data_IF_035771891096
#
_entry.id   IF_035771891096
#
_cell.length_a   1.000
_cell.length_b   1.000
_cell.length_c   1.000
_cell.angle_alpha   90.00
_cell.angle_beta   90.00
_cell.angle_gamma   90.00
#
_symmetry.space_group_name_H-M   'P 1'
#
loop_
_entity.id
_entity.type
_entity.pdbx_description
1 polymer ?
#
# COMPACT_ATOMS: atom_id res chain seq x y z
N UNK A 1 0.66 44.47 39.79
CA UNK A 1 -0.22 43.55 39.80
C UNK A 1 -1.25 43.57 38.83
N UNK A 2 -1.43 44.22 37.93
CA UNK A 2 -2.07 44.37 36.40
C UNK A 2 -2.18 44.03 35.28
N UNK A 3 -0.69 43.34 34.87
CA UNK A 3 -0.08 42.63 33.72
C UNK A 3 -0.43 41.38 33.14
N UNK A 4 0.03 40.37 34.59
CA UNK A 4 -0.34 38.55 34.68
C UNK A 4 -1.72 38.23 33.97
N UNK A 5 -3.13 39.08 34.82
CA UNK A 5 -4.21 39.23 33.98
C UNK A 5 -4.62 38.96 32.89
N UNK A 6 -3.92 39.71 31.90
CA UNK A 6 -4.31 39.89 30.31
C UNK A 6 -3.74 38.67 29.75
N UNK A 7 -2.43 38.31 29.89
CA UNK A 7 -2.05 37.45 29.34
C UNK A 7 -2.58 36.02 29.77
N UNK A 8 -3.14 35.59 30.99
CA UNK A 8 -3.73 34.23 31.08
C UNK A 8 -5.00 34.75 30.37
N UNK A 9 -5.70 35.52 30.21
CA UNK A 9 -7.17 35.82 29.58
C UNK A 9 -6.76 35.52 28.17
N UNK A 10 -5.61 36.03 27.56
CA UNK A 10 -4.95 35.67 26.14
C UNK A 10 -4.91 34.66 25.88
N UNK A 11 -4.28 33.41 26.61
CA UNK A 11 -4.28 32.12 26.60
C UNK A 11 -5.13 31.42 26.57
N UNK A 12 -5.69 31.52 27.68
CA UNK A 12 -7.17 31.22 27.59
C UNK A 12 -8.16 30.76 26.56
N UNK A 13 -8.52 32.23 26.13
CA UNK A 13 -9.13 32.60 24.50
C UNK A 13 -8.34 31.76 23.50
N UNK A 14 -7.52 31.83 23.24
CA UNK A 14 -6.17 31.04 22.37
C UNK A 14 -6.45 29.44 22.17
N UNK A 15 -6.27 29.25 23.48
CA UNK A 15 -6.86 27.77 23.87
C UNK A 15 -8.08 26.86 23.52
N UNK A 16 -8.87 28.45 24.11
CA UNK A 16 -10.46 27.62 23.24
C UNK A 16 -10.48 27.90 21.93
N UNK A 17 -9.85 28.67 21.22
CA UNK A 17 -9.99 29.27 19.98
C UNK A 17 -9.30 27.81 19.27
N UNK A 18 -8.36 27.60 19.73
CA UNK A 18 -7.46 26.50 19.09
C UNK A 18 -8.31 24.79 19.21
N UNK A 19 -8.96 24.55 20.32
CA UNK A 19 -9.81 23.79 20.89
C UNK A 19 -11.17 23.62 20.23
N UNK A 20 -11.71 24.44 19.87
CA UNK A 20 -12.94 24.60 18.87
C UNK A 20 -12.47 24.16 17.53
N UNK A 21 -11.58 25.07 16.79
CA UNK A 21 -10.79 24.95 15.54
C UNK A 21 -10.54 23.29 14.93
N UNK A 22 -10.07 22.50 16.60
CA UNK A 22 -9.54 21.43 16.02
C UNK A 22 -10.96 20.24 16.52
N UNK A 23 -11.87 20.48 17.13
CA UNK A 23 -13.40 20.03 16.84
C UNK A 23 -14.12 19.82 15.81
N UNK A 24 -13.74 21.22 15.01
CA UNK A 24 -14.88 21.39 13.68
C UNK A 24 -13.69 20.39 12.55
N UNK A 25 -12.16 20.77 12.55
CA UNK A 25 -11.68 20.06 12.02
C UNK A 25 -12.07 18.37 11.98
N UNK A 26 -12.01 17.88 13.26
CA UNK A 26 -12.54 16.38 13.72
C UNK A 26 -13.60 16.42 12.33
N UNK A 27 -15.14 17.30 12.88
CA UNK A 27 -15.78 17.13 12.21
C UNK A 27 -15.65 17.28 10.51
N UNK A 28 -14.58 17.73 10.11
CA UNK A 28 -14.50 17.78 8.55
C UNK A 28 -14.29 15.98 7.96
N UNK A 29 -13.11 15.56 9.37
CA UNK A 29 -13.05 14.19 8.40
C UNK A 29 -13.86 12.50 8.73
N UNK A 30 -14.21 12.41 7.61
CA UNK A 30 -15.39 11.15 8.13
C UNK A 30 -14.46 10.30 7.23
N UNK A 31 -14.73 8.70 8.10
CA UNK A 31 -13.75 8.08 7.31
C UNK A 31 -14.72 6.86 6.77
N UNK A 32 -15.32 6.40 5.21
CA UNK A 32 -15.82 5.09 4.85
C UNK A 32 -14.57 3.95 4.72
N UNK A 33 -14.83 2.83 5.69
CA UNK A 33 -14.39 1.81 5.25
C UNK A 33 -14.69 1.00 3.88
N UNK A 34 -13.88 0.65 2.92
CA UNK A 34 -14.22 0.21 1.59
C UNK A 34 -13.47 -1.50 1.94
N UNK A 35 -13.73 -2.55 2.19
CA UNK A 35 -13.43 -3.99 1.97
C UNK A 35 -14.20 -4.66 1.20
N UNK A 36 -13.21 -5.19 -0.39
CA UNK A 36 -13.40 -5.97 -1.10
C UNK A 36 -12.84 -7.24 -0.16
N UNK A 37 -13.76 -8.29 -1.16
CA UNK A 37 -14.03 -9.79 0.03
C UNK A 37 -14.56 -10.85 -1.44
N UNK A 38 -13.99 -12.41 -1.11
CA UNK A 38 -14.42 -13.06 -2.23
C UNK A 38 -14.10 -14.50 -1.33
N UNK A 39 -15.45 -15.38 -0.98
CA UNK A 39 -15.33 -16.57 0.10
C UNK A 39 -13.96 -16.52 0.49
N UNK A 40 -13.90 -15.88 1.39
CA UNK A 40 -13.45 -15.61 2.75
C UNK A 40 -13.87 -15.15 4.28
N UNK A 41 -15.20 -15.53 4.41
CA UNK A 41 -15.86 -15.16 5.36
C UNK A 41 -15.35 -15.28 7.04
N UNK A 42 -14.10 -16.00 7.14
CA UNK A 42 -13.26 -15.91 8.46
C UNK A 42 -12.51 -14.81 8.74
N UNK A 43 -11.87 -14.50 7.42
CA UNK A 43 -11.15 -13.24 7.38
C UNK A 43 -12.54 -12.01 7.40
N UNK A 44 -13.22 -12.18 6.27
CA UNK A 44 -13.77 -10.96 6.68
C UNK A 44 -14.70 -10.43 7.97
N UNK A 45 -14.90 -11.66 8.87
CA UNK A 45 -15.44 -11.59 10.25
C UNK A 45 -14.04 -11.18 11.40
N UNK A 46 -12.73 -11.20 10.89
CA UNK A 46 -12.18 -10.82 11.62
C UNK A 46 -11.73 -9.30 11.48
N UNK A 47 -11.75 -8.63 10.71
CA UNK A 47 -11.15 -7.49 10.51
C UNK A 47 -12.63 -6.95 10.76
N UNK A 48 -13.76 -7.29 10.56
CA UNK A 48 -15.12 -6.64 11.17
C UNK A 48 -14.94 -6.39 12.63
N UNK A 49 -14.63 -7.91 13.21
CA UNK A 49 -14.39 -7.67 14.61
C UNK A 49 -13.25 -6.78 15.04
N UNK A 50 -11.88 -6.21 13.87
CA UNK A 50 -11.30 -5.70 14.72
C UNK A 50 -11.48 -3.92 14.51
N UNK A 51 -12.60 -3.87 13.78
CA UNK A 51 -13.04 -2.57 13.56
C UNK A 51 -14.07 -2.28 14.58
N UNK A 52 -15.01 -3.32 15.10
CA UNK A 52 -15.79 -2.84 15.70
C UNK A 52 -15.53 -2.76 17.42
N UNK A 53 -13.90 -3.04 17.51
CA UNK A 53 -13.15 -2.78 18.46
C UNK A 53 -12.61 -1.89 18.69
N UNK A 54 -12.70 -0.70 17.65
CA UNK A 54 -12.04 0.48 17.27
C UNK A 54 -12.49 1.50 18.62
N UNK A 55 -11.41 2.18 19.49
CA UNK A 55 -11.84 3.50 20.13
C UNK A 55 -12.24 4.81 19.66
N UNK A 56 -12.29 4.67 18.13
CA UNK A 56 -12.88 5.63 17.37
C UNK A 56 -13.05 4.56 16.07
N UNK A 57 -14.90 4.77 16.26
CA UNK A 57 -15.23 3.88 14.42
C UNK A 57 -15.58 4.31 13.61
N UNK A 58 -15.13 3.95 12.60
CA UNK A 58 -15.32 4.55 11.30
C UNK A 58 -16.82 5.05 11.01
N UNK A 59 -17.05 5.95 10.09
CA UNK A 59 -18.17 6.72 9.59
C UNK A 59 -19.25 5.74 9.48
N UNK A 60 -18.99 5.10 8.53
CA UNK A 60 -19.69 3.44 7.53
C UNK A 60 -18.57 2.82 7.51
N UNK A 61 -18.75 1.47 6.81
CA UNK A 61 -18.14 0.48 6.38
C UNK A 61 -18.73 -0.31 5.52
N UNK A 62 -18.35 -0.18 3.96
CA UNK A 62 -18.82 -0.73 3.13
C UNK A 62 -18.67 -2.23 2.64
N UNK A 63 -18.75 -3.19 2.80
CA UNK A 63 -18.63 -4.44 2.19
C UNK A 63 -18.64 -4.90 0.86
N UNK A 64 -17.97 -4.90 -0.12
CA UNK A 64 -18.40 -5.69 -2.07
C UNK A 64 -17.43 -6.91 -1.71
N UNK A 65 -18.64 -7.73 -1.61
CA UNK A 65 -18.34 -9.11 -2.01
C UNK A 65 -18.75 -9.99 -3.32
N UNK A 66 -16.99 -10.37 -3.55
CA UNK A 66 -17.35 -11.19 -5.14
C UNK A 66 -17.62 -12.49 -4.69
N UNK A 67 -18.13 -12.86 -3.66
CA UNK A 67 -18.40 -14.65 -3.33
C UNK A 67 -19.35 -15.17 -4.44
N UNK A 68 -19.12 -16.18 -5.04
CA UNK A 68 -20.04 -16.81 -5.73
C UNK A 68 -21.17 -17.93 -5.13
N UNK A 69 -21.09 -18.13 -3.66
CA UNK A 69 -22.04 -18.88 -2.68
C UNK A 69 -23.79 -18.48 -2.67
N UNK A 70 -24.55 -18.89 -2.70
CA UNK A 70 -25.86 -18.42 -2.09
C UNK A 70 -26.17 -18.02 -0.72
N UNK A 71 -24.89 -18.43 0.21
CA UNK A 71 -25.66 -17.95 1.71
C UNK A 71 -25.47 -16.67 1.68
N UNK A 72 -26.48 -15.70 1.77
CA UNK A 72 -26.68 -14.52 2.18
C UNK A 72 -26.56 -14.13 3.70
N UNK A 73 -25.43 -13.84 4.18
CA UNK A 73 -25.16 -13.78 5.68
C UNK A 73 -24.45 -11.93 5.81
N UNK A 74 -26.16 -11.23 5.81
CA UNK A 74 -25.52 -9.76 5.74
C UNK A 74 -24.72 -9.65 6.92
N UNK A 75 -23.20 -9.27 7.18
CA UNK A 75 -22.87 -8.81 8.41
C UNK A 75 -23.13 -8.26 9.43
N UNK A 76 -23.62 -7.42 9.25
CA UNK A 76 -24.44 -6.05 9.78
C UNK A 76 -25.06 -6.42 10.70
N UNK A 77 -25.96 -7.75 11.20
CA UNK A 77 -26.54 -8.39 11.61
C UNK A 77 -25.64 -8.73 13.42
N UNK A 78 -23.66 -9.47 13.04
CA UNK A 78 -23.13 -9.56 13.59
C UNK A 78 -22.29 -8.38 14.06
N UNK A 79 -22.31 -7.49 14.01
CA UNK A 79 -21.96 -6.29 14.04
C UNK A 79 -22.50 -4.78 14.13
N UNK A 80 -23.55 -4.59 15.26
CA UNK A 80 -23.96 -3.75 15.36
C UNK A 80 -24.00 -2.48 15.82
N UNK A 81 -22.86 -2.64 15.99
CA UNK A 81 -21.54 -0.85 16.65
C UNK A 81 -21.14 -0.41 15.10
N UNK A 82 -21.51 -1.13 13.88
CA UNK A 82 -20.71 -1.01 12.34
C UNK A 82 -21.69 -0.15 12.05
N UNK A 83 -21.45 0.70 10.98
CA UNK A 83 -22.86 1.43 10.05
C UNK A 83 -22.59 0.03 9.03
N UNK A 84 -22.88 -0.68 8.61
CA UNK A 84 -22.42 -1.81 7.39
C UNK A 84 -23.51 -1.37 6.58
N UNK A 85 -22.86 -1.46 5.45
CA UNK A 85 -23.44 -1.30 3.75
C UNK A 85 -22.65 -2.70 3.16
N UNK A 86 -23.82 -3.55 2.74
CA UNK A 86 -23.26 -4.96 2.01
C UNK A 86 -23.63 -4.78 0.60
N UNK A 87 -23.10 -5.23 -0.07
CA UNK A 87 -22.67 -5.11 -1.66
C UNK A 87 -22.51 -5.99 -1.99
N UNK A 88 -22.84 -7.21 -2.64
CA UNK A 88 -22.95 -7.77 -3.67
C UNK A 88 -22.31 -7.64 -5.15
N UNK A 89 -21.08 -8.19 -6.01
CA UNK A 89 -20.84 -8.45 -7.46
C UNK A 89 -20.09 -9.29 -8.02
N UNK A 90 -19.30 -9.64 -9.38
CA UNK A 90 -18.02 -10.40 -9.60
C UNK A 90 -17.81 -10.54 -8.89
N UNK A 91 -16.32 -11.45 -8.63
CA UNK A 91 -14.92 -11.60 -8.15
C UNK A 91 -14.06 -10.39 -9.17
N UNK A 92 -14.08 -9.24 -8.55
CA UNK A 92 -12.75 -8.52 -9.01
C UNK A 92 -12.60 -7.46 -8.49
N UNK A 93 -11.69 -7.72 -7.60
CA UNK A 93 -11.01 -6.44 -6.52
C UNK A 93 -11.09 -5.09 -7.04
N UNK A 94 -10.12 -4.95 -8.47
CA UNK A 94 -10.40 -3.70 -8.88
C UNK A 94 -11.81 -3.30 -8.71
N UNK A 95 -13.03 -3.53 -9.35
CA UNK A 95 -14.59 -3.61 -9.45
C UNK A 95 -14.52 -2.73 -8.26
N UNK A 96 -14.53 -3.86 -7.28
CA UNK A 96 -15.25 -4.31 -5.76
C UNK A 96 -14.44 -2.56 -5.13
N UNK A 97 -13.82 -2.37 -5.07
CA UNK A 97 -13.02 -0.88 -4.13
C UNK A 97 -13.65 0.10 -5.51
N UNK A 98 -13.39 0.07 -6.86
CA UNK A 98 -14.65 0.99 -7.19
C UNK A 98 -15.73 1.40 -7.26
N UNK A 99 -16.37 0.30 -6.59
CA UNK A 99 -18.14 0.59 -6.27
C UNK A 99 -18.23 0.54 -5.10
N UNK A 100 -17.19 0.34 -3.81
CA UNK A 100 -17.20 0.75 -2.32
C UNK A 100 -16.21 2.10 -2.77
N UNK A 101 -15.62 2.62 -3.33
CA UNK A 101 -15.46 4.42 -3.39
C UNK A 101 -16.90 4.89 -3.47
N UNK A 102 -16.95 4.48 -4.79
CA UNK A 102 -18.40 5.67 -5.82
C UNK A 102 -19.52 5.71 -4.50
N UNK A 103 -19.73 4.59 -4.16
CA UNK A 103 -20.33 4.57 -2.40
C UNK A 103 -20.47 5.33 -1.20
N UNK A 104 -19.43 6.09 -1.08
CA UNK A 104 -19.20 6.00 -0.13
C UNK A 104 -19.29 7.54 0.15
N UNK A 105 -19.63 7.80 1.36
CA UNK A 105 -20.24 9.08 2.13
C UNK A 105 -18.90 10.09 2.39
N UNK A 106 -17.78 9.25 2.95
CA UNK A 106 -16.98 10.30 3.83
C UNK A 106 -16.15 10.40 3.07
N UNK A 107 -15.21 12.22 3.69
CA UNK A 107 -14.23 12.48 2.96
C UNK A 107 -12.53 12.02 2.68
N UNK A 108 -12.65 10.84 3.58
CA UNK A 108 -11.57 10.12 3.26
C UNK A 108 -12.11 8.45 3.55
N UNK A 109 -11.26 7.55 1.95
CA UNK A 109 -11.41 6.31 2.24
C UNK A 109 -10.43 5.62 2.89
N UNK A 110 -11.08 5.20 4.16
CA UNK A 110 -10.26 3.23 4.15
C UNK A 110 -10.15 2.15 3.54
N UNK A 111 -8.98 2.53 2.61
CA UNK A 111 -9.10 0.74 1.71
C UNK A 111 -8.52 0.32 3.21
N UNK A 112 -9.47 -1.35 2.80
CA UNK A 112 -9.52 -1.88 3.73
C UNK A 112 -9.30 -2.95 3.52
N UNK A 113 -8.40 -4.40 3.49
CA UNK A 113 -8.33 -5.74 2.72
C UNK A 113 -8.92 -6.72 3.92
N UNK A 114 -9.57 -7.90 3.31
CA UNK A 114 -10.04 -8.53 4.32
C UNK A 114 -9.87 -9.73 5.70
N UNK A 115 -8.16 -9.54 4.88
CA UNK A 115 -7.60 -10.12 5.72
C UNK A 115 -6.28 -9.69 7.03
N UNK A 116 -6.55 -8.22 7.44
CA UNK A 116 -5.76 -7.63 8.16
C UNK A 116 -6.14 -7.81 9.53
N UNK A 117 -5.53 -7.43 10.69
CA UNK A 117 -5.58 -7.27 11.92
C UNK A 117 -5.10 -6.10 12.51
N UNK A 118 -6.03 -5.12 12.74
CA UNK A 118 -5.72 -3.69 13.34
C UNK A 118 -5.42 -3.05 15.09
N UNK A 119 -4.33 -2.66 15.46
CA UNK A 119 -4.62 -2.25 16.67
C UNK A 119 -5.61 -1.33 17.06
N UNK A 120 -6.43 -1.28 18.09
CA UNK A 120 -7.49 -0.82 18.63
C UNK A 120 -7.44 0.43 18.28
N UNK A 121 -6.75 1.46 18.69
CA UNK A 121 -6.54 3.03 18.11
C UNK A 121 -6.35 3.54 16.42
N UNK A 122 -6.36 2.34 15.93
CA UNK A 122 -6.01 2.66 14.19
C UNK A 122 -6.46 3.94 13.85
N UNK A 123 -8.00 3.74 13.83
CA UNK A 123 -8.92 4.57 13.30
C UNK A 123 -8.57 5.96 13.24
N UNK A 124 -8.29 6.07 14.88
CA UNK A 124 -8.29 6.87 15.87
C UNK A 124 -6.99 8.03 15.76
N UNK A 125 -5.89 7.22 15.77
CA UNK A 125 -4.39 7.93 14.92
C UNK A 125 -4.21 8.05 13.67
N UNK A 126 -5.37 7.53 12.49
CA UNK A 126 -4.41 7.83 11.73
C UNK A 126 -5.28 9.24 11.43
N UNK A 127 -6.34 9.25 11.83
CA UNK A 127 -7.27 10.49 12.09
C UNK A 127 -6.71 11.68 12.99
N UNK A 128 -6.17 11.21 13.70
CA UNK A 128 -5.59 12.69 14.33
C UNK A 128 -3.97 13.13 13.37
N UNK A 129 -3.74 11.92 13.05
CA UNK A 129 -2.17 12.51 11.95
C UNK A 129 -2.68 13.43 10.89
N UNK A 130 -3.85 12.90 10.40
CA UNK A 130 -4.73 13.53 8.81
C UNK A 130 -4.70 14.96 9.29
N UNK A 131 -5.32 15.06 10.54
CA UNK A 131 -5.41 16.12 11.19
C UNK A 131 -4.42 17.61 11.25
N UNK A 132 -3.39 16.95 11.81
CA UNK A 132 -2.23 17.24 12.12
C UNK A 132 -1.56 17.73 11.45
N UNK A 133 -1.45 17.20 10.10
CA UNK A 133 -1.00 17.11 8.69
C UNK A 133 -1.68 17.59 7.70
N UNK A 134 -2.52 18.97 7.45
CA UNK A 134 -3.47 19.41 6.52
C UNK A 134 -2.79 19.12 5.16
N UNK A 135 -1.41 18.63 5.08
CA UNK A 135 -1.18 18.52 3.75
C UNK A 135 -0.89 16.89 3.51
N UNK A 136 -1.10 16.05 3.95
CA UNK A 136 -1.10 14.81 3.75
C UNK A 136 -2.65 14.25 3.50
N UNK A 137 -2.60 13.66 2.47
CA UNK A 137 -3.43 12.84 1.70
C UNK A 137 -3.50 11.80 1.78
N UNK A 138 -2.84 11.02 2.37
CA UNK A 138 -2.70 9.47 3.03
C UNK A 138 -1.84 9.30 3.64
N UNK A 139 -2.56 8.26 4.73
CA UNK A 139 -1.77 7.86 5.73
C UNK A 139 -2.19 6.07 6.29
N UNK A 140 -1.02 5.78 6.52
CA UNK A 140 -1.30 4.05 6.30
C UNK A 140 -0.33 3.83 7.84
N UNK A 141 -0.28 2.90 8.86
CA UNK A 141 0.44 2.08 9.56
C UNK A 141 1.79 1.16 8.79
N UNK A 142 2.05 0.81 9.55
CA UNK A 142 3.31 -0.15 9.01
C UNK A 142 2.67 -1.51 8.83
N UNK A 143 2.75 -2.44 7.71
CA UNK A 143 2.26 -3.27 7.89
C UNK A 143 3.59 -4.11 8.51
N UNK A 144 3.08 -5.65 9.12
CA UNK A 144 3.50 -6.63 9.37
C UNK A 144 3.50 -8.11 9.03
N UNK A 145 3.72 -8.60 8.18
CA UNK A 145 3.63 -10.00 7.95
C UNK A 145 4.87 -11.28 8.28
N UNK A 146 3.80 -12.45 8.25
CA UNK A 146 4.97 -13.60 9.30
C UNK A 146 6.02 -13.69 8.23
N UNK A 147 7.03 -14.07 8.48
CA UNK A 147 7.99 -14.55 8.06
C UNK A 147 8.12 -15.90 8.12
N UNK A 148 9.35 -16.60 7.63
CA UNK A 148 9.49 -17.91 7.07
C UNK A 148 9.49 -18.79 8.43
N UNK A 149 10.06 -17.84 9.81
CA UNK A 149 9.80 -18.65 11.08
C UNK A 149 8.50 -18.59 11.91
N UNK A 150 7.65 -17.65 11.18
CA UNK A 150 6.28 -17.85 11.47
C UNK A 150 6.17 -16.03 12.58
N UNK A 151 7.39 -15.22 12.57
CA UNK A 151 7.01 -14.53 13.20
C UNK A 151 6.75 -13.38 12.50
N UNK A 152 6.14 -11.88 13.39
CA UNK A 152 5.91 -11.13 12.65
C UNK A 152 6.98 -9.96 12.42
N UNK A 153 6.85 -9.66 11.43
CA UNK A 153 8.11 -8.51 10.55
C UNK A 153 7.43 -7.83 9.65
N UNK A 154 7.87 -6.43 9.54
CA UNK A 154 8.09 -5.64 8.44
C UNK A 154 8.83 -5.65 7.41
N UNK A 155 10.14 -5.76 8.13
CA UNK A 155 11.16 -5.83 7.18
C UNK A 155 11.56 -7.08 6.63
N UNK A 156 11.73 -7.21 5.41
CA UNK A 156 12.83 -7.92 4.76
C UNK A 156 14.20 -8.38 5.24
N UNK A 157 14.25 -9.90 4.92
CA UNK A 157 15.41 -10.55 5.56
C UNK A 157 16.52 -9.68 4.92
N UNK A 158 17.86 -8.80 5.65
CA UNK A 158 18.87 -7.92 4.90
C UNK A 158 19.07 -8.27 4.03
N UNK A 159 19.08 -8.19 3.23
CA UNK A 159 20.03 -8.10 1.76
C UNK A 159 21.63 -8.19 1.94
N UNK A 160 22.11 -9.02 1.05
CA UNK A 160 24.04 -9.10 1.62
C UNK A 160 24.52 -7.43 0.85
N UNK A 161 25.61 -7.05 1.31
CA UNK A 161 25.96 -6.04 -0.16
C UNK A 161 25.86 -6.81 -1.44
N UNK A 162 26.64 -8.06 -1.38
CA UNK A 162 26.09 -8.54 -2.97
C UNK A 162 25.01 -8.25 -3.35
N UNK A 163 23.40 -8.77 -2.82
CA UNK A 163 22.84 -8.82 -3.23
C UNK A 163 22.02 -7.42 -3.45
N UNK A 164 22.43 -6.16 -2.82
CA UNK A 164 22.16 -5.01 -2.86
C UNK A 164 22.37 -4.83 -4.04
N UNK A 165 23.95 -5.02 -4.34
CA UNK A 165 24.91 -4.70 -5.99
C UNK A 165 24.12 -5.17 -6.56
N UNK A 166 24.15 -6.42 -6.84
CA UNK A 166 22.94 -6.85 -8.03
C UNK A 166 21.85 -6.43 -8.36
N UNK A 167 20.61 -5.88 -7.04
CA UNK A 167 19.73 -5.15 -7.40
C UNK A 167 20.16 -3.89 -7.88
N UNK A 168 20.58 -2.94 -7.40
CA UNK A 168 21.40 -1.78 -8.16
C UNK A 168 21.65 -1.75 -9.22
N UNK A 169 22.40 -2.66 -9.72
CA UNK A 169 22.80 -3.00 -11.34
C UNK A 169 22.34 -3.29 -12.72
N UNK A 170 20.76 -3.98 -11.42
CA UNK A 170 19.78 -4.49 -12.34
C UNK A 170 18.70 -3.50 -11.87
N UNK A 171 18.72 -2.78 -11.70
CA UNK A 171 17.48 -1.71 -11.03
C UNK A 171 16.28 -2.43 -10.76
N UNK A 172 16.57 -3.53 -9.76
CA UNK A 172 15.27 -4.21 -9.07
C UNK A 172 14.88 -3.21 -8.06
N UNK A 173 13.22 -4.23 -7.51
CA UNK A 173 12.95 -4.02 -6.26
C UNK A 173 13.85 -3.97 -5.25
N UNK A 174 13.69 -2.44 -4.17
CA UNK A 174 14.05 -3.19 -2.95
C UNK A 174 13.43 -2.78 -1.87
N UNK A 175 12.93 -3.50 -1.11
CA UNK A 175 11.89 -3.14 0.36
C UNK A 175 13.29 -3.54 1.52
N UNK A 176 13.91 -2.84 2.13
CA UNK A 176 15.32 -2.93 3.13
C UNK A 176 15.54 -1.41 3.55
N UNK A 177 15.99 -1.28 5.15
CA UNK A 177 16.61 -0.43 5.40
C UNK A 177 18.07 -0.34 5.15
N UNK A 178 18.67 0.39 4.05
CA UNK A 178 19.77 0.81 3.91
C UNK A 178 20.96 0.73 4.71
N UNK A 179 20.62 1.66 5.70
CA UNK A 179 21.24 1.77 7.03
C UNK A 179 21.96 0.36 7.51
N UNK A 180 21.06 -0.51 7.15
CA UNK A 180 21.76 -1.98 8.14
C UNK A 180 22.22 -3.28 7.28
N UNK A 181 22.81 -2.21 5.95
CA UNK A 181 23.43 -3.25 5.20
C UNK A 181 24.96 -3.73 5.92
N UNK A 182 25.36 -5.32 5.94
CA UNK A 182 26.54 -5.38 6.39
C UNK A 182 27.78 -4.76 5.03
N UNK A 183 28.56 -4.62 5.83
CA UNK A 183 29.56 -4.11 4.45
C UNK A 183 30.52 -5.16 3.66
N UNK A 184 30.37 -6.26 4.19
CA UNK A 184 30.74 -7.71 3.79
C UNK A 184 31.88 -7.37 2.51
N UNK A 185 32.54 -8.03 1.68
CA UNK A 185 33.77 -8.08 0.56
C UNK A 185 33.97 -6.47 -0.10
N UNK A 186 32.47 -6.35 -0.36
CA UNK A 186 32.72 -5.05 -1.12
C UNK A 186 33.33 -3.67 -0.70
N UNK A 187 33.86 -2.94 -1.49
CA UNK A 187 34.75 -1.77 -1.16
C UNK A 187 34.13 -1.08 -0.45
N UNK A 188 34.32 -0.38 0.54
CA UNK A 188 33.59 1.12 0.96
C UNK A 188 32.96 2.13 0.16
N UNK A 189 33.63 2.25 -0.50
CA UNK A 189 33.37 3.38 -1.97
C UNK A 189 31.78 2.71 -2.82
N UNK A 190 31.81 1.07 -3.02
CA UNK A 190 30.75 1.19 -3.98
C UNK A 190 29.62 1.14 -2.92
N UNK A 191 29.67 0.53 -1.98
CA UNK A 191 28.48 1.08 -0.56
C UNK A 191 28.11 2.17 -0.54
N UNK A 192 29.05 3.17 -0.69
CA UNK A 192 28.84 4.54 -0.76
C UNK A 192 27.83 5.31 -1.47
N UNK A 193 28.69 4.65 -2.66
CA UNK A 193 27.98 5.22 -4.19
C UNK A 193 26.23 4.87 -4.07
N UNK A 194 26.08 3.70 -3.63
CA UNK A 194 24.87 3.00 -3.67
C UNK A 194 23.60 3.63 -2.62
N UNK A 195 24.35 3.79 -1.37
CA UNK A 195 23.84 4.26 -0.29
C UNK A 195 23.59 5.87 -1.37
N UNK A 196 24.50 6.45 -1.55
CA UNK A 196 24.09 7.93 -2.05
C UNK A 196 22.91 7.95 -3.20
N UNK A 197 23.08 6.93 -4.22
CA UNK A 197 21.99 6.59 -5.25
C UNK A 197 20.50 6.48 -4.37
N UNK A 198 20.34 5.02 -3.57
CA UNK A 198 18.88 5.16 -2.69
C UNK A 198 18.75 6.54 -1.98
N UNK A 199 19.54 7.09 -1.65
CA UNK A 199 18.91 8.70 -0.35
C UNK A 199 18.73 9.57 -1.40
N UNK A 200 19.51 9.42 -2.49
CA UNK A 200 18.84 10.78 -3.63
C UNK A 200 18.11 10.08 -4.18
N UNK A 201 17.14 8.75 -4.36
CA UNK A 201 15.92 8.71 -4.88
C UNK A 201 14.87 8.32 -3.80
N UNK A 202 15.20 8.23 -2.40
CA UNK A 202 14.15 8.30 -1.02
C UNK A 202 13.20 7.07 -2.03
N UNK A 203 12.50 6.84 -1.00
CA UNK A 203 11.20 5.78 -1.03
C UNK A 203 10.47 6.17 -2.61
N UNK A 204 10.95 5.36 -3.26
CA UNK A 204 9.90 6.34 -4.72
C UNK A 204 10.03 4.88 -5.31
N UNK A 205 10.49 4.90 -6.96
CA UNK A 205 10.84 3.38 -7.57
C UNK A 205 12.05 3.69 -8.26
N UNK A 206 12.85 2.94 -8.72
CA UNK A 206 14.12 2.47 -9.42
C UNK A 206 14.19 2.89 -10.84
N UNK A 207 15.29 3.18 -11.51
CA UNK A 207 14.86 3.29 -12.78
C UNK A 207 14.52 2.42 -13.90
N UNK A 208 14.15 1.78 -13.18
CA UNK A 208 12.79 0.23 -13.69
C UNK A 208 12.00 0.45 -13.56
N UNK A 209 11.59 1.36 -12.36
CA UNK A 209 10.41 1.52 -12.03
C UNK A 209 9.42 0.84 -11.05
N UNK A 210 10.57 -0.26 -10.39
CA UNK A 210 10.11 -1.01 -9.54
C UNK A 210 10.50 -0.56 -8.38
N UNK A 211 9.16 -0.66 -7.69
CA UNK A 211 9.15 -0.14 -6.33
C UNK A 211 10.35 0.10 -5.25
N UNK A 212 10.79 0.54 -4.65
CA UNK A 212 11.91 1.44 -3.40
C UNK A 212 11.72 1.77 -2.57
N UNK A 213 12.29 1.11 -1.23
CA UNK A 213 11.79 1.79 -0.14
C UNK A 213 13.04 0.98 0.81
N UNK A 214 13.74 2.13 0.89
CA UNK A 214 15.25 1.78 1.58
C UNK A 214 15.10 2.89 2.66
N UNK A 215 13.96 3.69 3.34
CA UNK A 215 14.67 4.38 4.63
C UNK A 215 13.28 4.45 5.12
N UNK A 216 12.82 3.84 6.63
CA UNK A 216 11.97 3.54 6.89
C UNK A 216 12.28 4.46 8.54
N UNK A 217 12.37 5.76 8.23
CA UNK A 217 12.40 6.48 9.06
C UNK A 217 11.39 6.76 10.45
N UNK A 218 11.53 6.80 11.95
CA UNK A 218 10.61 6.90 12.98
C UNK A 218 10.13 8.53 13.02
N UNK A 219 8.93 8.76 13.53
CA UNK A 219 8.11 8.06 13.60
C UNK A 219 7.23 7.94 12.34
N UNK A 220 7.87 8.55 11.46
CA UNK A 220 7.10 8.78 9.95
C UNK A 220 7.62 8.88 8.67
N UNK A 221 7.41 8.22 7.65
CA UNK A 221 8.08 7.93 6.38
C UNK A 221 7.45 8.21 5.56
N UNK A 222 7.82 8.48 4.43
CA UNK A 222 6.68 8.81 3.13
C UNK A 222 7.43 8.02 2.05
N UNK A 223 6.58 7.40 1.50
CA UNK A 223 6.73 6.82 0.34
C UNK A 223 5.63 6.90 -0.66
N UNK A 224 6.42 6.61 -2.06
CA UNK A 224 5.73 6.27 -3.61
C UNK A 224 4.60 5.23 -3.76
N UNK A 225 5.12 4.15 -3.17
CA UNK A 225 4.44 3.09 -3.23
C UNK A 225 4.53 2.29 -1.90
N UNK A 226 3.30 1.96 -1.52
CA UNK A 226 3.11 0.78 -0.14
C UNK A 226 1.74 0.34 -0.24
N UNK A 227 1.41 -1.26 0.36
CA UNK A 227 0.23 -1.69 0.33
C UNK A 227 -0.98 -0.66 0.76
N UNK A 228 -1.56 -0.35 -0.33
CA UNK A 228 -3.33 0.73 0.23
C UNK A 228 -3.66 -0.22 0.54
N UNK A 229 -4.23 -1.45 1.23
CA UNK A 229 -5.30 -2.55 1.71
C UNK A 229 -5.17 -1.90 3.34
N UNK A 230 -4.12 -1.18 4.09
CA UNK A 230 -4.41 -0.46 5.13
C UNK A 230 -4.62 1.13 4.89
N UNK A 231 -4.89 1.43 4.01
CA UNK A 231 -4.62 3.29 4.18
C UNK A 231 -5.91 3.91 3.79
N UNK A 232 -6.06 4.95 4.84
CA UNK A 232 -6.68 6.19 4.41
C UNK A 232 -6.57 7.35 3.13
N UNK A 233 -6.86 6.94 2.59
CA UNK A 233 -6.94 8.63 1.20
C UNK A 233 -7.92 9.35 1.13
N UNK A 234 -7.68 10.38 0.87
CA UNK A 234 -8.72 11.38 0.77
C UNK A 234 -9.29 10.77 -0.75
N UNK A 235 -10.30 11.25 -0.69
CA UNK A 235 -11.47 10.88 -1.25
C UNK A 235 -11.35 11.11 -2.96
N UNK A 236 -11.25 11.86 -2.91
CA UNK A 236 -11.03 12.77 -4.01
C UNK A 236 -9.97 12.56 -4.77
N UNK A 237 -9.04 12.40 -4.51
CA UNK A 237 -7.75 11.43 -4.78
C UNK A 237 -8.07 10.21 -5.96
N UNK A 238 -8.65 9.11 -4.91
CA UNK A 238 -9.23 7.86 -5.61
C UNK A 238 -10.11 8.25 -6.20
N UNK A 239 -11.12 9.29 -6.19
CA UNK A 239 -12.15 9.21 -7.83
C UNK A 239 -11.37 9.96 -8.81
N UNK A 240 -10.20 10.36 -8.23
CA UNK A 240 -9.03 11.05 -9.95
C UNK A 240 -8.19 9.82 -10.25
N UNK A 241 -7.75 9.13 -9.47
CA UNK A 241 -7.14 8.32 -9.64
C UNK A 241 -7.75 6.53 -9.40
N UNK A 242 -8.97 6.21 -10.20
CA UNK A 242 -9.65 5.00 -9.42
C UNK A 242 -8.48 3.96 -9.79
N UNK A 243 -9.02 2.71 -9.33
CA UNK A 243 -8.65 1.74 -9.97
C UNK A 243 -8.62 1.11 -10.97
N UNK A 244 -7.80 0.25 -11.97
CA UNK A 244 -7.85 -0.21 -13.01
C UNK A 244 -8.34 -1.33 -13.51
N UNK A 245 -9.97 -1.45 -13.90
CA UNK A 245 -10.74 -2.43 -13.78
C UNK A 245 -10.21 -3.39 -14.94
N UNK A 246 -9.00 -3.13 -16.34
CA UNK A 246 -8.05 -4.10 -16.87
C UNK A 246 -7.60 -5.21 -16.12
N UNK A 247 -7.46 -4.63 -14.97
CA UNK A 247 -6.78 -5.80 -14.43
C UNK A 247 -7.34 -7.06 -13.74
N UNK A 248 -6.57 -8.12 -13.90
CA UNK A 248 -7.70 -9.71 -13.92
C UNK A 248 -8.49 -8.74 -12.28
N UNK A 249 -9.11 -11.08 -12.31
CA UNK A 249 -10.09 -10.74 -11.02
C UNK A 249 -9.08 -10.64 -9.38
N UNK A 250 -7.51 -10.52 -9.13
CA UNK A 250 -6.89 -10.68 -8.53
C UNK A 250 -6.54 -9.71 -8.33
N UNK A 251 -6.31 -8.26 -9.28
CA UNK A 251 -6.21 -6.88 -9.16
C UNK A 251 -4.54 -7.00 -8.98
N UNK A 252 -3.58 -7.74 -9.55
CA UNK A 252 -2.23 -7.74 -9.35
C UNK A 252 -1.67 -6.55 -9.86
N UNK A 253 -0.92 -5.81 -8.95
CA UNK A 253 -0.21 -4.59 -9.04
C UNK A 253 -1.37 -3.16 -9.21
N UNK A 254 -2.34 -3.33 -8.99
CA UNK A 254 -3.48 -2.44 -8.79
C UNK A 254 -3.24 -1.41 -7.85
N UNK A 255 -2.47 -1.57 -6.40
CA UNK A 255 -1.79 -0.01 -5.61
C UNK A 255 -0.80 0.31 -6.46
N UNK A 256 0.21 0.03 -6.98
CA UNK A 256 0.75 0.56 -7.90
C UNK A 256 0.30 1.74 -9.26
N UNK A 257 -0.28 0.74 -9.72
CA UNK A 257 -1.53 1.93 -10.80
C UNK A 257 -2.16 3.02 -10.19
N UNK A 258 -2.84 2.93 -8.89
CA UNK A 258 -3.17 3.84 -8.26
C UNK A 258 -2.31 5.07 -7.92
N UNK A 259 -1.23 4.62 -6.86
CA UNK A 259 -0.65 5.29 -6.50
C UNK A 259 0.64 5.88 -7.66
N UNK A 260 0.30 5.55 -8.53
CA UNK A 260 1.34 6.41 -9.79
C UNK A 260 0.53 7.48 -10.32
N UNK A 261 -0.53 7.33 -10.02
CA UNK A 261 -1.61 8.52 -11.10
C UNK A 261 -1.67 9.34 -9.58
N UNK A 262 -1.35 9.37 -8.62
CA UNK A 262 -1.97 10.39 -7.09
C UNK A 262 -1.17 11.89 -7.99
N UNK A 263 -1.85 12.70 -7.55
CA UNK A 263 -1.13 14.24 -7.45
C UNK A 263 0.26 14.48 -7.41
N UNK A 264 0.75 13.92 -6.22
CA UNK A 264 2.15 14.12 -5.97
C UNK A 264 2.80 12.93 -5.51
N UNK A 265 3.77 12.80 -5.65
CA UNK A 265 4.84 11.73 -4.89
C UNK A 265 6.08 11.71 -4.56
N UNK A 266 6.80 11.82 -3.22
CA UNK A 266 6.16 10.83 -2.79
C UNK A 266 5.06 11.33 -2.15
N UNK A 267 3.33 10.03 -1.29
CA UNK A 267 2.14 10.56 -1.08
C UNK A 267 2.25 10.21 0.07
N UNK A 268 2.26 8.92 0.43
CA UNK A 268 2.18 7.71 1.56
C UNK A 268 2.87 8.44 2.48
N UNK A 269 2.37 8.39 3.42
CA UNK A 269 2.57 8.26 5.37
C UNK A 269 2.39 7.29 5.96
N UNK A 270 3.42 6.41 6.24
CA UNK A 270 3.57 5.50 6.84
C UNK A 270 3.56 5.62 8.24
N UNK A 271 2.96 5.43 9.28
CA UNK A 271 3.45 5.34 10.82
C UNK A 271 3.55 4.14 11.15
N UNK A 272 5.32 4.51 11.86
CA UNK A 272 5.91 3.23 11.83
C UNK A 272 5.62 2.61 13.46
N UNK A 273 4.75 3.34 14.20
CA UNK A 273 4.51 2.92 15.35
C UNK A 273 2.85 2.57 15.91
N UNK A 274 2.47 2.66 14.17
CA UNK A 274 1.26 1.50 14.27
C UNK A 274 1.10 0.34 13.75
N UNK A 275 1.24 -0.13 14.08
CA UNK A 275 1.18 -2.07 13.44
C UNK A 275 -0.03 -2.38 12.92
N UNK A 276 0.19 -2.80 11.77
CA UNK A 276 -1.16 -3.57 10.90
C UNK A 276 -0.76 -4.71 10.91
N UNK A 277 -1.47 -6.39 10.87
CA UNK A 277 -0.94 -7.33 11.06
C UNK A 277 -1.77 -7.72 9.97
N UNK A 278 -0.90 -8.51 8.81
CA UNK A 278 -1.48 -8.85 7.24
C UNK A 278 -1.13 -10.51 7.42
N UNK A 279 -2.93 -11.18 7.68
CA UNK A 279 -2.64 -12.63 7.62
C UNK A 279 -2.29 -12.97 6.58
N UNK A 280 -2.09 -12.81 5.07
CA UNK A 280 -1.79 -13.19 3.63
C UNK A 280 -2.69 -14.63 4.15
N UNK A 281 -4.23 -14.79 3.91
CA UNK A 281 -4.77 -15.73 3.39
C UNK A 281 -4.80 -16.65 2.37
N UNK A 282 -4.73 -17.90 2.42
CA UNK A 282 -3.88 -18.87 1.35
C UNK A 282 -5.20 -18.82 0.06
N UNK A 283 -6.61 -18.79 0.74
CA UNK A 283 -7.86 -18.83 -0.25
C UNK A 283 -7.98 -17.78 -1.13
N UNK A 284 -7.68 -18.37 -2.74
CA UNK A 284 -7.81 -17.39 -3.68
C UNK A 284 -6.47 -16.35 -4.00
N UNK A 285 -5.55 -17.04 -3.25
CA UNK A 285 -4.45 -16.23 -3.76
C UNK A 285 -3.60 -16.89 -5.12
N UNK A 286 -3.01 -16.22 -5.58
CA UNK A 286 -2.47 -16.82 -6.54
C UNK A 286 -0.79 -17.04 -6.03
N UNK A 287 0.00 -18.55 -6.99
CA UNK A 287 1.18 -18.76 -6.94
C UNK A 287 2.40 -17.20 -6.71
N UNK A 288 3.04 -17.54 -6.02
CA UNK A 288 3.59 -16.53 -6.42
C UNK A 288 5.08 -16.47 -7.55
N UNK A 289 5.06 -17.52 -8.59
CA UNK A 289 5.46 -17.43 -10.34
C UNK A 289 4.44 -16.70 -10.74
N UNK A 290 3.36 -17.32 -10.56
CA UNK A 290 1.95 -15.90 -11.11
C UNK A 290 1.81 -14.87 -10.76
N UNK A 291 2.04 -14.73 -9.20
CA UNK A 291 2.03 -13.19 -9.21
C UNK A 291 2.85 -12.25 -9.67
N UNK A 292 4.44 -12.61 -9.89
CA UNK A 292 5.72 -12.49 -10.50
C UNK A 292 5.41 -11.87 -11.51
N UNK A 293 4.73 -12.60 -12.47
CA UNK A 293 4.11 -12.67 -14.03
C UNK A 293 3.51 -11.45 -13.93
N UNK A 294 2.44 -11.11 -13.39
CA UNK A 294 0.87 -10.52 -13.67
C UNK A 294 1.54 -9.14 -12.95
N UNK A 295 2.42 -8.81 -11.93
CA UNK A 295 2.79 -7.98 -11.65
C UNK A 295 3.88 -7.24 -12.57
N UNK A 296 4.42 -7.75 -13.26
CA UNK A 296 5.49 -7.74 -14.51
C UNK A 296 4.56 -7.07 -15.34
N UNK A 297 3.49 -7.42 -16.20
CA UNK A 297 3.15 -7.02 -16.99
C UNK A 297 1.96 -5.64 -16.47
N UNK A 298 1.90 -5.80 -15.06
CA UNK A 298 0.62 -4.27 -14.87
C UNK A 298 1.69 -3.39 -14.91
N UNK A 299 3.15 -3.86 -14.39
CA UNK A 299 4.20 -2.51 -14.12
C UNK A 299 4.31 -1.79 -15.58
N UNK A 300 4.56 -2.85 -16.73
CA UNK A 300 4.72 -2.61 -18.40
C UNK A 300 3.70 -1.67 -18.42
N UNK A 301 2.54 -2.45 -18.88
CA UNK A 301 1.48 -1.80 -18.20
C UNK A 301 1.34 0.14 -18.09
N UNK A 302 1.70 0.05 -16.91
CA UNK A 302 1.15 1.19 -16.32
C UNK A 302 2.65 2.15 -16.54
N UNK A 303 3.81 2.03 -16.55
CA UNK A 303 4.52 2.34 -17.34
C UNK A 303 4.86 3.62 -18.75
N UNK A 304 4.20 2.27 -19.60
CA UNK A 304 3.44 2.96 -20.77
C UNK A 304 1.88 3.90 -20.38
N UNK A 305 1.49 4.05 -20.06
CA UNK A 305 0.16 5.31 -19.28
C UNK A 305 0.79 6.09 -19.31
N UNK A 306 2.32 6.52 -18.24
CA UNK A 306 2.80 7.16 -17.18
C UNK A 306 3.30 8.05 -17.99
N UNK A 307 3.49 9.59 -18.15
CA UNK A 307 4.50 10.28 -18.48
C UNK A 307 5.40 10.43 -17.12
N UNK A 308 5.33 10.00 -16.57
CA UNK A 308 6.84 9.61 -15.31
C UNK A 308 7.77 9.07 -16.01
N UNK A 309 7.62 7.88 -17.13
CA UNK A 309 8.74 6.53 -17.02
C UNK A 309 8.57 7.12 -18.96
N UNK A 310 10.26 7.67 -19.27
CA UNK A 310 10.48 7.35 -20.39
C UNK A 310 10.91 6.21 -21.41
N UNK A 311 11.55 6.46 -22.40
CA UNK A 311 11.66 5.23 -23.21
C UNK A 311 13.12 4.49 -22.59
N UNK A 312 14.05 5.68 -21.78
CA UNK A 312 15.27 4.65 -20.82
C UNK A 312 14.98 4.03 -19.69
N UNK A 313 13.61 4.30 -19.37
CA UNK A 313 13.38 3.72 -17.65
C UNK A 313 12.28 2.51 -18.61
N UNK A 314 11.97 2.43 -19.92
CA UNK A 314 11.23 1.08 -19.86
C UNK A 314 12.45 -0.03 -20.59
N UNK A 315 13.41 0.28 -21.20
CA UNK A 315 14.37 -0.49 -21.64
C UNK A 315 15.34 -0.89 -20.62
N UNK A 316 15.59 0.00 -19.35
CA UNK A 316 15.96 -1.03 -18.29
C UNK A 316 14.87 -1.38 -17.84
N UNK A 317 13.68 -1.23 -17.51
CA UNK A 317 12.59 -2.29 -16.89
C UNK A 317 13.04 -3.57 -17.67
N UNK A 318 13.54 -4.14 -19.01
CA UNK A 318 13.41 -4.72 -19.68
C UNK A 318 14.94 -5.57 -19.04
N UNK A 319 16.18 -4.82 -19.01
CA UNK A 319 17.33 -5.46 -17.91
C UNK A 319 17.14 -5.66 -16.98
N UNK A 320 15.63 -5.34 -16.33
CA UNK A 320 16.09 -5.94 -14.37
C UNK A 320 15.16 -7.26 -15.05
N UNK A 321 14.65 -7.29 -15.67
CA UNK A 321 14.04 -8.77 -15.99
C UNK A 321 14.83 -9.64 -16.21
N UNK A 322 16.18 -9.54 -16.85
CA UNK A 322 16.98 -10.35 -17.38
C UNK A 322 17.75 -10.08 -15.95
N UNK A 323 18.24 -9.44 -14.85
CA UNK A 323 18.74 -9.47 -13.18
C UNK A 323 17.76 -10.52 -12.86
N UNK A 324 16.73 -10.91 -12.81
CA UNK A 324 15.51 -11.18 -11.68
C UNK A 324 15.79 -12.79 -12.72
N UNK A 325 15.69 -13.22 -14.18
CA UNK A 325 15.66 -14.24 -14.59
C UNK A 325 17.29 -14.81 -14.08
N UNK A 326 17.92 -14.70 -14.12
CA UNK A 326 19.62 -14.91 -13.80
C UNK A 326 19.56 -14.96 -12.22
N UNK A 327 19.25 -14.68 -11.39
CA UNK A 327 18.74 -14.40 -10.31
C UNK A 327 18.11 -15.68 -9.56
N UNK A 328 16.89 -16.13 -10.17
CA UNK A 328 16.22 -17.06 -10.22
C UNK A 328 16.55 -18.38 -10.80
N UNK A 329 17.43 -18.24 -11.79
CA UNK A 329 18.55 -19.54 -12.03
C UNK A 329 19.12 -20.22 -11.24
N UNK A 330 20.24 -18.98 -10.29
CA UNK A 330 21.11 -19.38 -9.64
C UNK A 330 20.93 -19.61 -8.34
N UNK A 331 19.40 -19.36 -8.17
CA UNK A 331 18.96 -19.73 -6.95
C UNK A 331 17.83 -21.00 -6.89
N UNK A 332 17.75 -21.63 -8.30
CA UNK A 332 17.39 -23.03 -9.01
C UNK A 332 15.35 -22.97 -8.49
N UNK A 333 15.30 -21.61 -8.67
CA UNK A 333 13.83 -20.89 -7.97
C UNK A 333 12.90 -21.54 -9.36
N UNK A 334 12.59 -22.78 -9.97
CA UNK A 334 11.97 -22.60 -11.72
C UNK A 334 10.39 -22.53 -11.38
N UNK A 335 9.69 -22.30 -10.57
CA UNK A 335 8.89 -21.60 -10.56
C UNK A 335 9.01 -20.38 -11.32
N UNK A 336 9.46 -19.31 -10.27
CA UNK A 336 9.74 -17.54 -10.58
C UNK A 336 10.54 -17.97 -11.98
N UNK A 337 11.07 -19.06 -12.33
CA UNK A 337 12.14 -19.15 -13.93
C UNK A 337 11.21 -19.06 -14.83
N UNK A 338 10.30 -20.08 -14.43
CA UNK A 338 8.99 -20.39 -15.56
C UNK A 338 8.21 -19.19 -15.91
N UNK A 339 8.13 -17.95 -14.98
CA UNK A 339 7.00 -16.75 -15.01
C UNK A 339 7.68 -15.87 -15.17
N UNK A 340 9.02 -15.90 -14.93
CA UNK A 340 10.39 -14.47 -15.90
C UNK A 340 10.40 -15.26 -17.26
N UNK A 341 10.65 -16.36 -17.74
CA UNK A 341 9.98 -16.37 -19.17
C UNK A 341 9.30 -16.52 -20.00
N UNK A 342 7.81 -16.77 -19.35
CA UNK A 342 6.57 -15.50 -19.51
C UNK A 342 6.89 -14.51 -19.94
N UNK A 343 7.15 -13.85 -19.00
CA UNK A 343 7.16 -12.28 -19.13
C UNK A 343 7.91 -12.12 -20.02
N UNK A 344 9.44 -12.45 -19.86
CA UNK A 344 9.90 -12.00 -20.72
C UNK A 344 9.61 -11.92 -22.59
N UNK A 345 8.81 -12.85 -22.93
CA UNK A 345 8.78 -13.45 -24.07
C UNK A 345 6.65 -12.46 -24.00
N UNK A 346 6.58 -12.67 -23.30
CA UNK A 346 5.13 -11.26 -23.63
C UNK A 346 5.82 -9.70 -23.79
N UNK A 347 6.80 -9.10 -23.27
CA UNK A 347 7.05 -7.79 -23.79
C UNK A 347 8.12 -7.91 -24.45
N UNK A 348 8.92 -8.85 -25.28
CA UNK A 348 9.90 -8.62 -26.17
C UNK A 348 9.00 -8.93 -27.49
N UNK A 349 7.92 -9.83 -27.37
CA UNK A 349 6.84 -10.02 -28.08
C UNK A 349 5.68 -9.62 -28.78
N UNK A 350 5.79 -7.95 -27.96
CA UNK A 350 4.93 -7.15 -27.48
C UNK A 350 3.07 -7.83 -27.22
N UNK A 351 2.87 -8.79 -26.52
CA UNK A 351 1.76 -9.67 -26.14
C UNK A 351 1.61 -9.48 -25.01
N UNK A 352 1.55 -7.97 -24.42
CA UNK A 352 1.24 -7.70 -22.82
C UNK A 352 -0.17 -7.59 -22.65
N UNK A 353 -1.25 -8.32 -22.63
CA UNK A 353 -2.83 -8.51 -22.72
C UNK A 353 -3.07 -7.05 -22.09
N UNK A 354 -2.69 -6.14 -21.62
CA UNK A 354 -3.49 -4.99 -20.83
C UNK A 354 -2.94 -3.95 -21.81
N UNK A 355 -1.94 -4.02 -22.65
CA UNK A 355 -1.81 -3.00 -23.78
C UNK A 355 -2.53 -3.40 -25.16
N UNK A 356 -2.72 -4.65 -25.38
CA UNK A 356 -3.61 -4.84 -26.50
C UNK A 356 -4.86 -4.76 -26.75
N UNK A 357 -5.98 -3.83 -25.73
CA UNK A 357 -7.17 -3.41 -25.58
C UNK A 357 -6.79 -2.06 -26.03
#
# INVERSE_FOLDING_TARGET
>A
MRSDYRNESYYIEASKNFISQLFLRQALITISTVIPTCDRRESLHRILRSLAQQSVLPDEVIVVDGSTGREEHDPAESFPRLNISYVRTGAAVCVQRNIGIRRSAGSHIFLCDDDLELPKDYVARIKEFLLQNPKANIATGLVYEKNEKGDWAYEYPAASAGELFWKFIFQQSVWYDIDKTETGYFGGWILLLMSHFYATRGNSYTLAGWPLVTQFTKPVFTTAFYGLGASVVKKEWLVASPYDELLDANGIGDNYGVALHFPELPAIHVLTELPVHHHKEEANRLSGGESYYRRGLALQYFMHGSTRFTGANRMLFVWSLLGNWAAFLAKRNWEYLRAANRLFKAIVLRNNPYLRR
#
